data_IF_973144481986
#
_entry.id   IF_973144481986
#
_cell.length_a   1.000
_cell.length_b   1.000
_cell.length_c   1.000
_cell.angle_alpha   90.00
_cell.angle_beta   90.00
_cell.angle_gamma   90.00
#
_symmetry.space_group_name_H-M   'P 1'
#
loop_
_entity.id
_entity.type
_entity.pdbx_description
1 polymer ?
#
# COMPACT_ATOMS: atom_id res chain seq x y z
N UNK A 1 3.84 -8.95 -8.75
CA UNK A 1 4.15 -9.71 -7.38
C UNK A 1 2.62 -8.90 -6.63
N UNK A 2 1.50 -9.45 -5.64
CA UNK A 2 0.61 -8.77 -4.89
C UNK A 2 0.87 -9.08 -3.94
N UNK A 3 0.89 -7.68 -2.86
CA UNK A 3 1.27 -6.88 -1.87
C UNK A 3 -0.32 -6.90 -0.93
N UNK A 4 -0.67 -7.73 -0.19
CA UNK A 4 -2.18 -7.92 0.43
C UNK A 4 -1.85 -6.80 1.59
N UNK A 5 -2.53 -5.47 1.57
CA UNK A 5 -3.10 -5.24 2.79
C UNK A 5 -4.34 -5.01 3.32
N UNK A 6 -3.99 -5.58 5.07
CA UNK A 6 -5.82 -5.44 5.37
C UNK A 6 -6.37 -4.56 6.48
N UNK A 7 -6.54 -3.75 5.93
CA UNK A 7 -7.08 -2.08 6.51
C UNK A 7 -7.33 -2.84 7.74
N UNK A 8 -7.79 -3.84 8.48
CA UNK A 8 -8.43 -4.05 9.70
C UNK A 8 -7.48 -3.43 10.58
N UNK A 9 -6.40 -4.24 10.11
CA UNK A 9 -4.98 -3.63 10.89
C UNK A 9 -4.12 -2.58 10.82
N UNK A 10 -4.69 -2.01 10.05
CA UNK A 10 -4.04 -0.63 9.78
C UNK A 10 -4.73 1.07 10.03
N UNK A 11 -4.84 1.47 11.03
CA UNK A 11 -5.50 2.28 11.79
C UNK A 11 -4.80 3.68 11.21
N UNK A 12 -2.94 3.63 11.29
CA UNK A 12 -2.13 4.56 11.50
C UNK A 12 -0.82 4.67 9.73
N UNK A 13 -0.97 5.62 9.72
CA UNK A 13 0.51 5.34 9.03
C UNK A 13 1.68 4.86 9.24
N UNK A 14 1.88 4.67 10.73
CA UNK A 14 2.53 3.45 11.16
C UNK A 14 2.62 2.31 10.95
N UNK A 15 1.04 1.92 11.33
CA UNK A 15 0.68 0.76 11.19
C UNK A 15 0.58 0.10 9.88
N UNK A 16 0.73 1.04 8.55
CA UNK A 16 0.83 0.79 7.04
C UNK A 16 2.62 0.64 6.75
N UNK A 17 3.64 1.82 7.44
CA UNK A 17 4.47 1.18 7.27
C UNK A 17 5.01 0.21 7.73
N UNK A 18 4.67 -0.35 8.74
CA UNK A 18 4.47 -1.61 9.20
C UNK A 18 4.21 -3.05 8.79
N UNK A 19 2.89 -3.02 7.92
CA UNK A 19 2.76 -3.43 7.11
C UNK A 19 3.40 -4.01 6.03
N UNK A 20 3.76 -3.30 5.26
CA UNK A 20 4.64 -2.82 4.18
C UNK A 20 6.08 -3.39 4.33
N UNK A 21 6.59 -3.11 5.17
CA UNK A 21 7.96 -3.76 5.84
C UNK A 21 7.81 -4.86 6.36
N UNK A 22 7.17 -5.43 6.86
CA UNK A 22 6.73 -6.63 6.97
C UNK A 22 6.38 -7.85 5.80
N UNK A 23 5.76 -7.45 5.08
CA UNK A 23 5.70 -7.64 3.23
C UNK A 23 6.70 -7.64 2.70
N UNK A 24 7.89 -6.64 2.70
CA UNK A 24 8.64 -6.30 1.54
C UNK A 24 9.95 -6.98 2.66
N UNK A 25 9.87 -7.51 4.03
CA UNK A 25 10.99 -7.91 3.92
C UNK A 25 12.18 -6.84 4.34
N UNK A 26 11.63 -5.52 4.53
CA UNK A 26 12.98 -4.33 4.60
C UNK A 26 12.17 -3.44 6.13
N UNK A 27 13.22 -2.49 6.85
CA UNK A 27 12.76 -2.03 7.89
C UNK A 27 12.38 -0.90 7.30
N UNK A 28 10.97 -0.66 7.07
CA UNK A 28 10.83 0.86 6.61
C UNK A 28 10.09 1.70 7.39
N UNK A 29 11.01 3.08 7.57
CA UNK A 29 10.87 4.10 9.09
C UNK A 29 9.78 5.29 8.32
N UNK A 30 9.84 5.76 6.75
CA UNK A 30 10.00 6.83 6.58
C UNK A 30 8.81 6.81 5.53
N UNK A 31 8.26 7.64 4.39
CA UNK A 31 7.46 7.58 3.51
C UNK A 31 8.73 7.33 2.31
N UNK A 32 9.89 7.90 2.82
CA UNK A 32 10.76 8.21 0.85
C UNK A 32 11.26 6.86 0.77
N UNK A 33 11.65 6.06 1.74
CA UNK A 33 12.05 4.42 2.15
C UNK A 33 10.87 3.79 2.05
N UNK A 34 9.66 3.79 1.79
CA UNK A 34 8.65 2.73 1.67
C UNK A 34 8.29 3.03 -0.43
N UNK A 35 8.66 4.46 -0.55
CA UNK A 35 8.47 5.13 -2.09
C UNK A 35 9.29 4.29 -2.68
N UNK A 36 10.66 4.59 -2.18
CA UNK A 36 12.05 3.77 -2.72
C UNK A 36 11.62 1.95 -2.89
N UNK A 37 11.31 1.55 -1.84
CA UNK A 37 11.30 0.18 -2.07
C UNK A 37 10.27 -0.16 -2.68
N UNK A 38 9.05 0.22 -3.23
CA UNK A 38 7.91 -0.21 -3.91
C UNK A 38 8.49 0.38 -5.30
N UNK A 39 9.44 1.40 -5.75
CA UNK A 39 9.84 1.42 -6.72
C UNK A 39 10.60 1.01 -7.24
N UNK A 40 11.42 0.17 -6.56
CA UNK A 40 12.69 -0.81 -7.23
C UNK A 40 11.84 -1.87 -7.51
N UNK A 41 10.89 -2.03 -7.19
CA UNK A 41 9.56 -3.23 -7.38
C UNK A 41 9.39 -2.93 -8.92
N UNK A 42 9.96 -3.87 -9.98
CA UNK A 42 9.50 -3.44 -11.30
C UNK A 42 7.94 -4.00 -11.61
N UNK A 43 7.20 -4.52 -11.01
CA UNK A 43 5.12 -5.26 -10.91
C UNK A 43 5.13 -5.02 -9.37
N UNK A 44 4.69 -4.39 -8.98
CA UNK A 44 3.99 -4.47 -7.92
C UNK A 44 2.81 -4.19 -7.39
N UNK A 45 1.32 -4.69 -7.22
CA UNK A 45 0.29 -4.64 -7.03
C UNK A 45 0.01 -4.39 -5.25
N UNK A 46 -0.51 -3.07 -5.07
CA UNK A 46 -1.05 -3.19 -3.63
C UNK A 46 -2.73 -3.37 -3.51
N UNK A 47 -3.13 -4.55 -2.56
CA UNK A 47 -4.17 -4.65 -2.70
C UNK A 47 -4.86 -4.63 -1.41
N UNK A 48 -5.95 -3.28 -1.61
CA UNK A 48 -6.36 -2.98 0.17
C UNK A 48 -7.68 -4.20 0.21
N UNK A 49 -7.45 -4.94 1.33
CA UNK A 49 -8.51 -5.63 1.70
C UNK A 49 -9.68 -4.88 2.89
N UNK A 50 -10.82 -5.13 3.47
CA UNK A 50 -11.53 -4.54 4.01
C UNK A 50 -11.96 -2.72 4.15
N UNK A 51 -11.26 -2.19 3.27
CA UNK A 51 -11.56 -0.62 2.93
C UNK A 51 -12.85 -0.11 3.18
N UNK A 52 -14.31 -1.02 2.93
CA UNK A 52 -15.74 -0.31 3.44
C UNK A 52 -15.53 -0.65 5.02
N UNK A 53 -14.99 -1.25 5.67
CA UNK A 53 -15.36 -1.37 7.04
C UNK A 53 -14.06 -0.31 7.65
N UNK A 54 -12.82 -0.13 7.08
CA UNK A 54 -11.71 0.24 7.54
C UNK A 54 -10.90 1.50 6.60
N UNK A 55 -11.52 2.72 6.18
CA UNK A 55 -11.00 3.14 4.88
C UNK A 55 -10.07 3.36 5.20
N UNK A 56 -9.06 3.50 4.08
CA UNK A 56 -7.80 4.73 3.86
C UNK A 56 -7.71 5.99 4.50
N UNK A 57 -7.68 6.85 5.90
CA UNK A 57 -7.39 7.96 6.25
C UNK A 57 -7.03 8.88 4.53
N UNK A 58 -7.28 9.90 4.54
CA UNK A 58 -6.89 11.27 3.54
C UNK A 58 -5.04 10.90 3.88
N UNK A 59 -4.39 10.92 4.30
CA UNK A 59 -2.92 11.02 4.71
C UNK A 59 -2.33 9.88 4.30
N UNK A 60 -2.92 8.20 4.73
CA UNK A 60 -2.52 7.28 3.56
C UNK A 60 -2.81 7.28 1.95
N UNK A 61 -3.71 7.56 1.90
CA UNK A 61 -4.35 7.62 0.61
C UNK A 61 -3.61 8.73 -0.43
N UNK A 62 -3.29 9.97 0.32
CA UNK A 62 -2.59 10.56 -0.20
C UNK A 62 -1.06 10.29 -0.55
N UNK A 63 -0.33 9.72 0.66
CA UNK A 63 0.50 8.73 0.55
C UNK A 63 1.25 7.84 -1.13
N UNK A 64 -0.23 7.12 -0.81
CA UNK A 64 0.11 5.99 -2.03
C UNK A 64 -0.55 6.55 -3.56
N UNK A 65 -1.11 7.70 -3.47
CA UNK A 65 -1.49 8.43 -4.45
C UNK A 65 0.22 9.16 -5.41
N UNK A 66 1.33 9.81 -4.24
CA UNK A 66 2.48 10.22 -4.56
C UNK A 66 3.14 8.85 -4.85
N UNK A 67 3.33 7.81 -4.60
CA UNK A 67 3.73 6.24 -4.73
C UNK A 67 3.57 5.94 -6.15
N UNK A 68 2.26 6.10 -6.26
CA UNK A 68 1.75 5.94 -7.55
C UNK A 68 2.17 7.10 -9.05
N UNK A 69 2.42 7.83 -8.78
CA UNK A 69 2.12 8.77 -9.27
C UNK A 69 4.30 9.00 -10.26
N UNK A 70 4.70 8.64 -9.01
CA UNK A 70 6.27 8.28 -9.42
C UNK A 70 6.72 7.20 -9.73
N UNK A 71 5.45 5.84 -9.98
CA UNK A 71 6.15 4.17 -10.27
C UNK A 71 4.73 3.96 -11.02
N UNK A 72 5.57 4.24 -12.01
CA UNK A 72 4.61 3.63 -13.08
C UNK A 72 4.10 2.19 -13.25
N UNK A 73 4.62 1.45 -12.56
CA UNK A 73 4.71 0.12 -12.36
C UNK A 73 3.99 -0.72 -10.97
N UNK A 74 3.75 0.56 -10.45
CA UNK A 74 2.78 0.44 -9.29
C UNK A 74 1.29 0.33 -9.54
N UNK A 75 0.30 -0.91 -9.31
CA UNK A 75 -1.11 -0.91 -9.39
C UNK A 75 -1.45 -0.70 -8.41
N UNK A 76 -2.62 -0.12 -7.84
CA UNK A 76 -3.48 0.22 -6.45
C UNK A 76 -5.06 -0.73 -7.00
N UNK A 77 -4.93 -1.72 -6.58
CA UNK A 77 -5.90 -2.62 -6.40
C UNK A 77 -7.09 -2.25 -5.33
N UNK A 78 -7.96 -1.52 -5.12
CA UNK A 78 -9.23 -2.08 -3.95
C UNK A 78 -10.06 -2.73 -3.69
N UNK A 79 -10.49 -3.66 -3.18
CA UNK A 79 -11.22 -4.49 -2.29
C UNK A 79 -12.57 -4.52 -3.61
N UNK A 80 -13.08 -3.25 -3.77
CA UNK A 80 -14.56 -3.15 -4.67
C UNK A 80 -14.03 -3.17 -6.37
N UNK A 81 -13.05 -3.10 -6.44
CA UNK A 81 -12.22 -3.89 -7.98
C UNK A 81 -11.81 -5.17 -7.93
N UNK A 82 -12.01 -6.08 -6.98
CA UNK A 82 -11.40 -7.81 -7.07
C UNK A 82 -13.09 -8.42 -7.07
N UNK A 83 -14.07 -7.95 -6.65
CA UNK A 83 -15.31 -9.01 -6.55
C UNK A 83 -15.99 -9.10 -7.54
N UNK A 84 -15.09 -8.71 -9.26
CA UNK A 84 -15.71 -8.50 -10.39
C UNK A 84 -14.99 -9.48 -11.12
N UNK A 85 -13.80 -9.91 -10.84
CA UNK A 85 -12.94 -11.36 -11.70
C UNK A 85 -13.51 -12.92 -10.61
#
# INVERSE_FOLDING_TARGET
MDIYIDMQYVSSREDLLQALSGMLCMNLTSEEEVKEALTSLKHVTLIFLNLKQHPLSDEMRHLLKKCHRKNHHLSLLFEETIRHY
#
